data_IF_731281014831
#
_entry.id   IF_731281014831
#
_cell.length_a   1.000
_cell.length_b   1.000
_cell.length_c   1.000
_cell.angle_alpha   90.00
_cell.angle_beta   90.00
_cell.angle_gamma   90.00
#
_symmetry.space_group_name_H-M   'P 1'
#
loop_
_entity.id
_entity.type
_entity.pdbx_description
1 polymer ?
#
# COMPACT_ATOMS: atom_id res chain seq x y z
N UNK A 1 -15.62 36.86 42.90
CA UNK A 1 -15.89 35.58 42.35
C UNK A 1 -15.97 36.39 40.78
N UNK A 2 -15.35 36.01 40.04
CA UNK A 2 -14.62 35.33 38.98
C UNK A 2 -14.80 35.29 37.72
N UNK A 3 -14.04 35.68 36.73
CA UNK A 3 -13.72 35.25 35.48
C UNK A 3 -14.32 35.50 34.18
N UNK A 4 -14.42 36.74 33.31
CA UNK A 4 -13.97 36.99 31.86
C UNK A 4 -13.52 35.73 31.24
N UNK A 5 -14.34 35.55 30.41
CA UNK A 5 -13.95 34.48 29.37
C UNK A 5 -14.66 35.25 28.32
N UNK A 6 -13.78 36.30 27.73
CA UNK A 6 -14.34 36.42 26.03
C UNK A 6 -13.82 35.33 25.38
N UNK A 7 -15.35 34.04 25.17
CA UNK A 7 -15.28 33.62 24.14
C UNK A 7 -15.54 34.67 22.60
N UNK A 8 -14.63 34.87 21.66
CA UNK A 8 -15.47 35.72 20.90
C UNK A 8 -16.45 34.69 19.89
N UNK A 9 -17.70 35.07 19.44
CA UNK A 9 -18.51 35.35 18.39
C UNK A 9 -18.18 35.17 16.92
N UNK A 10 -17.65 34.28 16.57
CA UNK A 10 -17.54 34.45 14.78
C UNK A 10 -18.67 33.99 14.06
N UNK A 11 -19.38 35.09 13.48
CA UNK A 11 -20.96 34.96 13.15
C UNK A 11 -21.25 34.30 11.68
N UNK A 12 -20.16 33.27 11.08
CA UNK A 12 -20.18 33.42 9.47
C UNK A 12 -20.60 31.91 8.71
N UNK A 13 -20.88 31.12 9.22
CA UNK A 13 -21.24 29.58 8.94
C UNK A 13 -22.72 29.46 8.96
N UNK A 14 -23.58 29.16 8.40
CA UNK A 14 -24.63 29.51 8.31
C UNK A 14 -24.88 28.91 6.71
N UNK A 15 -24.13 27.49 6.73
CA UNK A 15 -24.08 26.74 5.43
C UNK A 15 -25.18 25.15 5.56
N UNK A 16 -26.09 25.06 6.60
CA UNK A 16 -26.58 24.09 7.14
C UNK A 16 -27.60 23.46 6.31
N UNK A 17 -27.46 24.39 5.20
CA UNK A 17 -29.19 24.27 4.63
C UNK A 17 -29.15 24.67 2.85
N UNK A 18 -27.69 23.89 2.62
CA UNK A 18 -27.89 23.48 0.77
C UNK A 18 -26.85 22.51 0.64
N UNK A 19 -27.19 21.18 0.06
CA UNK A 19 -26.68 19.88 -0.33
C UNK A 19 -26.36 19.13 0.34
N UNK A 20 -27.10 18.39 1.15
CA UNK A 20 -27.15 17.13 1.84
C UNK A 20 -27.56 15.61 0.12
N UNK A 21 -26.98 16.09 -0.58
CA UNK A 21 -26.48 15.32 -2.04
C UNK A 21 -25.28 15.09 -2.46
N UNK A 22 -24.44 14.75 -1.89
CA UNK A 22 -23.19 14.56 -2.13
C UNK A 22 -22.44 13.40 -1.25
N UNK A 23 -22.88 12.24 -0.83
CA UNK A 23 -22.70 11.11 0.09
C UNK A 23 -22.33 9.87 -0.56
N UNK A 24 -22.67 9.54 -1.77
CA UNK A 24 -22.58 8.40 -2.62
C UNK A 24 -21.88 8.60 -3.78
N UNK A 25 -20.80 9.92 -4.13
CA UNK A 25 -19.74 9.98 -5.18
C UNK A 25 -18.14 8.90 -4.94
N UNK A 26 -18.20 8.64 -3.48
CA UNK A 26 -16.67 7.79 -2.82
C UNK A 26 -16.33 7.01 -3.45
N UNK A 27 -17.54 6.01 -4.10
CA UNK A 27 -17.96 4.35 -4.70
C UNK A 27 -16.69 4.25 -5.89
N UNK A 28 -16.15 5.44 -6.77
CA UNK A 28 -15.43 5.75 -8.03
C UNK A 28 -13.57 5.96 -7.74
N UNK A 29 -13.64 6.59 -6.78
CA UNK A 29 -12.25 7.31 -6.68
C UNK A 29 -11.50 5.85 -5.30
N UNK A 30 -12.21 4.67 -4.99
CA UNK A 30 -11.98 4.11 -4.63
C UNK A 30 -11.16 2.55 -5.57
N UNK A 31 -10.86 3.20 -6.95
CA UNK A 31 -10.28 2.33 -7.84
C UNK A 31 -8.98 1.91 -7.44
N UNK A 32 -8.70 1.04 -6.62
CA UNK A 32 -7.28 0.34 -6.25
C UNK A 32 -6.29 1.32 -5.78
N UNK A 33 -6.15 2.24 -4.75
CA UNK A 33 -5.22 2.87 -3.66
C UNK A 33 -5.10 1.43 -3.10
N UNK A 34 -4.70 0.49 -4.10
CA UNK A 34 -3.77 -1.16 -3.60
C UNK A 34 -2.53 -0.34 -2.24
N UNK A 35 -2.99 -1.59 -0.48
CA UNK A 35 -2.30 -1.30 -0.30
C UNK A 35 -1.18 -1.60 -0.43
N UNK A 36 0.38 -1.58 -0.78
CA UNK A 36 1.58 -1.85 -0.91
C UNK A 36 1.84 -3.21 -0.24
N UNK A 37 1.61 -4.27 -0.36
CA UNK A 37 1.97 -5.82 0.23
C UNK A 37 3.16 -5.41 1.04
N UNK A 38 3.46 -5.29 1.89
CA UNK A 38 4.60 -4.53 2.83
C UNK A 38 4.67 -5.49 3.59
N UNK A 39 3.63 -5.96 4.29
CA UNK A 39 4.55 -7.62 5.51
C UNK A 39 4.22 -8.55 4.28
N UNK A 40 3.72 -8.63 3.09
CA UNK A 40 4.25 -10.29 2.66
C UNK A 40 5.50 -10.08 2.26
N UNK A 41 6.02 -8.81 1.50
CA UNK A 41 7.51 -8.49 1.35
C UNK A 41 8.21 -8.49 2.08
N UNK A 42 8.26 -7.98 3.39
CA UNK A 42 8.65 -8.52 4.60
C UNK A 42 8.77 -10.31 4.96
N UNK A 43 7.90 -10.80 4.59
CA UNK A 43 7.88 -12.44 4.92
C UNK A 43 8.29 -13.14 4.29
N UNK A 44 8.41 -12.64 2.68
CA UNK A 44 9.19 -13.00 1.33
C UNK A 44 10.85 -12.86 1.85
N UNK A 45 11.20 -11.54 2.28
CA UNK A 45 12.82 -11.19 2.38
C UNK A 45 13.41 -12.21 3.30
N UNK A 46 12.82 -11.84 4.67
CA UNK A 46 12.89 -13.15 5.85
C UNK A 46 12.91 -14.42 4.95
N UNK A 47 12.44 -15.01 4.30
CA UNK A 47 12.06 -16.44 4.14
C UNK A 47 13.83 -16.60 2.95
N UNK A 48 13.54 -15.91 2.24
CA UNK A 48 14.70 -15.53 1.03
C UNK A 48 16.15 -15.52 1.81
N UNK A 49 16.45 -14.89 2.97
CA UNK A 49 17.47 -14.37 3.70
C UNK A 49 17.57 -16.09 4.49
N UNK A 50 16.51 -16.74 5.10
CA UNK A 50 17.08 -18.36 5.68
C UNK A 50 17.56 -18.94 4.78
N UNK A 51 17.57 -19.10 3.02
CA UNK A 51 18.19 -19.74 2.66
C UNK A 51 19.63 -18.92 1.30
N UNK A 52 19.79 -17.88 2.11
CA UNK A 52 21.61 -17.28 2.10
C UNK A 52 20.71 -16.33 0.66
N UNK A 53 19.81 -16.02 0.67
CA UNK A 53 19.49 -14.71 -0.20
C UNK A 53 18.90 -13.60 0.40
N UNK A 54 19.93 -12.29 0.59
CA UNK A 54 19.49 -11.10 0.54
C UNK A 54 18.70 -10.32 -0.97
N UNK A 55 17.02 -9.86 -0.53
CA UNK A 55 16.86 -9.47 -1.34
C UNK A 55 16.33 -7.52 -0.77
N UNK A 56 16.24 -6.80 -1.97
CA UNK A 56 16.18 -5.57 -1.55
C UNK A 56 14.61 -5.33 -2.13
N UNK A 57 13.64 -4.92 -1.06
CA UNK A 57 12.46 -4.84 -0.72
C UNK A 57 12.01 -3.31 -2.02
N UNK A 58 12.89 -2.38 -1.87
CA UNK A 58 12.85 -1.25 -2.53
C UNK A 58 12.78 -1.20 -4.25
N UNK A 59 14.07 -2.59 -4.82
CA UNK A 59 14.62 -2.93 -6.33
C UNK A 59 12.97 -3.87 -6.75
N UNK A 60 12.61 -4.63 -5.57
CA UNK A 60 11.15 -5.48 -6.22
C UNK A 60 10.07 -4.62 -6.06
N UNK A 61 10.29 -3.28 -5.76
CA UNK A 61 8.91 -2.56 -5.84
C UNK A 61 9.17 -1.33 -7.01
N UNK A 62 10.34 -1.24 -7.79
CA UNK A 62 10.74 -0.16 -8.16
C UNK A 62 11.30 -0.92 -9.73
N UNK A 63 11.30 -2.19 -9.65
CA UNK A 63 11.91 -2.62 -10.97
C UNK A 63 10.99 -4.26 -11.16
N UNK A 64 9.64 -4.31 -11.71
CA UNK A 64 8.76 -5.36 -12.01
C UNK A 64 9.49 -6.62 -12.47
N UNK A 65 9.99 -6.34 -13.54
CA UNK A 65 11.77 -7.20 -13.96
C UNK A 65 12.14 -8.15 -12.99
N UNK A 66 12.99 -7.28 -11.72
CA UNK A 66 13.62 -7.90 -10.70
C UNK A 66 12.55 -8.56 -10.05
N UNK A 67 11.40 -8.51 -10.15
CA UNK A 67 10.20 -8.77 -8.86
C UNK A 67 10.27 -10.05 -9.10
N UNK A 68 9.79 -10.41 -10.64
CA UNK A 68 8.76 -11.77 -10.97
C UNK A 68 10.04 -12.33 -10.95
N UNK A 69 11.36 -12.33 -11.32
CA UNK A 69 12.88 -12.92 -11.87
C UNK A 69 13.17 -13.57 -9.93
N UNK A 70 12.94 -12.75 -9.13
CA UNK A 70 13.19 -13.26 -7.57
C UNK A 70 11.67 -14.06 -6.97
N UNK A 71 10.76 -14.16 -7.28
CA UNK A 71 9.54 -14.88 -7.53
C UNK A 71 9.64 -16.24 -8.56
N UNK A 72 10.29 -16.31 -9.65
CA UNK A 72 10.79 -17.15 -9.96
C UNK A 72 10.93 -17.98 -9.65
N UNK A 73 12.52 -17.50 -9.20
CA UNK A 73 13.58 -18.13 -8.09
C UNK A 73 12.76 -18.84 -6.87
N UNK A 74 12.24 -17.68 -6.08
CA UNK A 74 11.81 -18.80 -4.67
C UNK A 74 10.73 -20.20 -5.37
N UNK A 75 10.82 -19.94 -6.50
CA UNK A 75 9.56 -21.54 -6.84
C UNK A 75 10.95 -22.52 -7.31
N UNK A 76 11.80 -22.56 -7.01
CA UNK A 76 13.04 -23.62 -7.55
C UNK A 76 13.56 -23.79 -5.83
N UNK A 77 13.45 -23.07 -4.74
CA UNK A 77 13.83 -23.50 -3.48
C UNK A 77 12.51 -24.41 -2.80
N UNK A 78 13.05 -25.64 -2.39
CA UNK A 78 12.72 -26.41 -2.03
C UNK A 78 11.13 -26.19 -0.81
N UNK A 79 10.98 -24.75 -0.46
CA UNK A 79 10.33 -24.21 0.71
C UNK A 79 9.08 -24.20 0.27
N UNK A 80 7.78 -24.77 1.22
CA UNK A 80 6.09 -24.73 0.61
C UNK A 80 5.93 -22.81 0.95
N UNK A 81 6.23 -22.50 1.99
CA UNK A 81 5.68 -21.31 2.58
C UNK A 81 6.54 -20.32 2.02
N UNK A 82 7.44 -20.61 1.36
CA UNK A 82 8.24 -19.28 0.57
C UNK A 82 7.45 -19.11 -0.82
N UNK A 83 6.87 -20.64 -1.30
CA UNK A 83 6.15 -20.79 -2.50
C UNK A 83 4.72 -19.86 -2.06
N UNK A 84 4.07 -20.30 -1.16
CA UNK A 84 2.96 -19.90 -1.20
C UNK A 84 3.33 -18.29 -1.06
N UNK A 85 4.25 -18.25 -0.26
CA UNK A 85 4.07 -16.03 -0.52
C UNK A 85 4.79 -15.48 -1.60
N UNK A 86 5.21 -16.42 -2.43
CA UNK A 86 5.62 -16.02 -4.06
C UNK A 86 4.28 -15.98 -4.70
N UNK A 87 3.67 -17.07 -4.64
CA UNK A 87 2.29 -16.81 -5.23
C UNK A 87 1.43 -16.05 -5.27
N UNK A 88 1.46 -15.28 -3.67
CA UNK A 88 0.30 -13.89 -3.41
C UNK A 88 1.19 -13.10 -3.76
N UNK A 89 2.50 -12.52 -3.60
CA UNK A 89 3.37 -11.71 -4.42
C UNK A 89 3.34 -11.63 -5.94
N UNK A 90 3.22 -12.68 -6.49
CA UNK A 90 3.12 -12.51 -7.93
C UNK A 90 1.86 -12.07 -8.52
N UNK A 91 0.77 -12.30 -7.71
CA UNK A 91 -0.74 -11.83 -8.26
C UNK A 91 -0.87 -10.45 -7.86
N UNK A 92 0.28 -9.96 -7.30
CA UNK A 92 0.29 -8.37 -6.78
C UNK A 92 1.38 -7.64 -8.26
N UNK A 93 2.53 -8.43 -8.44
CA UNK A 93 3.07 -8.12 -9.16
C UNK A 93 2.71 -8.10 -10.70
N UNK A 94 1.75 -9.50 -11.06
CA UNK A 94 1.43 -9.38 -12.54
C UNK A 94 -0.22 -8.51 -12.97
N UNK A 95 -0.57 -7.61 -12.03
CA UNK A 95 -1.38 -6.65 -12.22
C UNK A 95 -0.80 -5.42 -12.52
N UNK A 96 -0.84 -5.31 -13.70
CA UNK A 96 -0.40 -4.12 -14.66
C UNK A 96 -0.64 -2.51 -13.92
N UNK A 97 -1.76 -2.89 -13.38
CA UNK A 97 -2.28 -1.51 -12.72
C UNK A 97 -1.82 -1.32 -11.33
N UNK A 98 -1.04 -2.19 -10.80
CA UNK A 98 -0.32 -2.10 -9.45
C UNK A 98 0.62 -0.81 -9.18
N UNK A 99 0.11 0.38 -8.32
CA UNK A 99 0.61 1.07 -8.39
C UNK A 99 2.10 1.43 -7.42
N UNK A 100 3.11 1.83 -8.68
CA UNK A 100 4.39 2.26 -7.88
C UNK A 100 3.81 3.07 -6.97
N UNK A 101 5.10 2.40 -5.74
CA UNK A 101 4.72 3.35 -4.60
C UNK A 101 5.56 4.79 -4.53
N UNK A 102 4.95 5.85 -4.25
CA UNK A 102 5.26 7.12 -4.74
C UNK A 102 6.20 7.61 -3.80
N UNK A 103 7.65 7.02 -3.93
CA UNK A 103 8.65 7.47 -3.04
C UNK A 103 9.86 7.19 -4.14
N UNK A 104 9.76 6.90 -5.49
CA UNK A 104 11.40 6.68 -6.40
C UNK A 104 10.77 7.49 -7.47
N UNK A 105 10.18 8.71 -7.05
CA UNK A 105 10.73 10.04 -7.97
C UNK A 105 11.05 11.30 -7.07
N UNK A 106 12.42 11.05 -7.16
CA UNK A 106 13.22 12.43 -6.87
C UNK A 106 14.74 11.84 -6.65
#
# INVERSE_FOLDING_TARGET
>A
MNNAVANAQLPWIDLTARSLDASDEYDELTGSMRYCPTGLLAAFTLLMAGHGRCISTAMMLGDREYAMWQLARAHTLQDAELREVAAKLFAYFDDERAPVPAGLRA
#
